data_IF_964101109433
#
_entry.id   IF_964101109433
#
_cell.length_a   1.000
_cell.length_b   1.000
_cell.length_c   1.000
_cell.angle_alpha   90.00
_cell.angle_beta   90.00
_cell.angle_gamma   90.00
#
_symmetry.space_group_name_H-M   'P 1'
#
loop_
_entity.id
_entity.type
_entity.pdbx_description
1 polymer ?
#
# COMPACT_ATOMS: atom_id res chain seq x y z
N UNK A 1 -3.04 -20.50 8.81
CA UNK A 1 -3.69 -19.49 9.67
C UNK A 1 -3.76 -18.15 8.69
N UNK A 2 -5.06 -18.26 8.23
CA UNK A 2 -5.38 -17.10 7.59
C UNK A 2 -4.45 -15.51 7.96
N UNK A 3 -4.31 -14.88 7.11
CA UNK A 3 -3.80 -13.08 6.83
C UNK A 3 -4.58 -12.16 8.08
N UNK A 4 -4.20 -12.16 9.07
CA UNK A 4 -5.24 -11.95 10.04
C UNK A 4 -5.44 -10.20 9.88
N UNK A 5 -4.85 -9.50 8.82
CA UNK A 5 -4.93 -8.02 8.73
C UNK A 5 -5.51 -7.56 7.16
N UNK A 6 -6.37 -8.47 6.38
CA UNK A 6 -7.23 -8.03 5.15
C UNK A 6 -7.88 -6.37 5.02
N UNK A 7 -8.60 -6.23 6.52
CA UNK A 7 -9.29 -4.95 6.49
C UNK A 7 -8.68 -4.26 6.35
N UNK A 8 -7.43 -4.02 6.81
CA UNK A 8 -6.24 -2.74 6.89
C UNK A 8 -6.20 -1.83 5.34
N UNK A 9 -5.36 -3.24 4.39
CA UNK A 9 -4.96 -2.83 3.33
C UNK A 9 -6.54 -2.33 2.39
N UNK A 10 -7.75 -3.49 2.32
CA UNK A 10 -9.22 -3.25 1.50
C UNK A 10 -9.40 -1.53 1.81
N UNK A 11 -9.30 -1.28 3.05
CA UNK A 11 -10.02 0.10 3.40
C UNK A 11 -9.38 1.32 3.22
N UNK A 12 -7.67 1.07 2.83
CA UNK A 12 -6.75 2.06 2.73
C UNK A 12 -6.80 2.17 0.91
N UNK A 13 -6.89 1.04 0.61
CA UNK A 13 -6.89 1.08 -1.32
C UNK A 13 -8.29 1.82 -1.15
N UNK A 14 -9.21 1.66 -0.95
CA UNK A 14 -10.44 2.08 -1.33
C UNK A 14 -10.49 3.62 -0.64
N UNK A 15 -10.02 3.68 0.06
CA UNK A 15 -9.78 5.52 0.58
C UNK A 15 -8.97 5.79 -0.72
N UNK A 16 -7.92 5.36 -0.99
CA UNK A 16 -7.26 6.19 -2.15
C UNK A 16 -7.54 6.17 -3.46
N UNK A 17 -8.87 5.21 -4.07
CA UNK A 17 -9.62 5.40 -4.83
C UNK A 17 -10.47 6.40 -4.66
N UNK A 18 -11.31 6.28 -2.92
CA UNK A 18 -11.93 7.56 -3.04
C UNK A 18 -11.85 8.59 -3.76
N UNK A 19 -10.55 9.21 -2.88
CA UNK A 19 -9.86 10.58 -3.16
C UNK A 19 -9.80 10.39 -4.82
N UNK A 20 -8.97 9.49 -5.62
CA UNK A 20 -9.33 9.82 -6.80
C UNK A 20 -10.19 10.20 -7.47
N UNK A 21 -11.44 9.51 -7.20
CA UNK A 21 -13.44 9.99 -7.80
C UNK A 21 -13.55 10.78 -7.21
N UNK A 22 -13.08 11.43 -6.31
CA UNK A 22 -13.29 13.02 -5.69
C UNK A 22 -12.56 14.20 -6.36
N UNK A 23 -11.82 13.71 -6.74
CA UNK A 23 -11.05 14.47 -7.24
C UNK A 23 -11.42 14.80 -8.65
N UNK A 24 -11.60 13.45 -9.24
CA UNK A 24 -12.46 13.54 -10.32
C UNK A 24 -13.13 14.29 -10.68
N UNK A 25 -14.85 14.03 -9.80
CA UNK A 25 -15.34 15.02 -9.57
C UNK A 25 -15.04 16.83 -9.29
N UNK A 26 -13.77 16.86 -8.96
CA UNK A 26 -14.09 18.59 -9.16
C UNK A 26 -13.77 18.76 -7.24
N UNK A 27 -13.85 17.87 -6.34
CA UNK A 27 -13.96 17.98 -4.98
C UNK A 27 -12.78 18.24 -4.26
N UNK A 28 -12.20 18.99 -3.59
CA UNK A 28 -11.35 19.02 -2.50
C UNK A 28 -11.84 18.57 -1.04
N UNK A 29 -10.98 17.22 -1.00
CA UNK A 29 -11.09 16.99 0.45
C UNK A 29 -9.66 16.90 1.38
N UNK A 30 -9.12 17.86 1.68
CA UNK A 30 -7.70 18.07 1.90
C UNK A 30 -7.46 17.55 3.23
N UNK A 31 -8.35 17.43 4.25
CA UNK A 31 -8.34 16.81 5.37
C UNK A 31 -8.61 15.39 5.43
N UNK A 32 -9.17 14.55 4.36
CA UNK A 32 -9.69 13.47 4.31
C UNK A 32 -8.11 13.02 3.81
N UNK A 33 -7.85 13.16 2.71
CA UNK A 33 -6.19 13.31 1.60
C UNK A 33 -5.51 13.19 3.02
N UNK A 34 -4.76 14.06 3.99
CA UNK A 34 -3.94 13.83 4.86
C UNK A 34 -3.91 13.09 6.00
N UNK A 35 -5.26 12.48 6.21
CA UNK A 35 -5.47 11.22 7.14
C UNK A 35 -5.11 9.98 6.01
N UNK A 36 -5.89 9.63 4.43
CA UNK A 36 -5.41 9.01 3.92
C UNK A 36 -3.60 8.73 3.46
N UNK A 37 -3.19 9.54 3.05
CA UNK A 37 -1.54 9.87 3.47
C UNK A 37 -1.19 9.28 4.66
N UNK A 38 -1.61 9.85 5.81
CA UNK A 38 -1.19 8.88 7.08
C UNK A 38 -1.29 7.30 7.40
N UNK A 39 -2.41 6.90 6.72
CA UNK A 39 -2.21 5.86 6.59
C UNK A 39 -1.42 4.70 5.75
N UNK A 40 -0.85 5.35 4.19
CA UNK A 40 -0.27 4.75 3.60
C UNK A 40 1.23 5.09 3.96
N UNK A 41 1.36 5.86 5.15
CA UNK A 41 3.01 5.77 5.48
C UNK A 41 2.97 5.25 6.43
N UNK A 42 2.02 4.36 7.35
CA UNK A 42 1.51 3.76 8.16
C UNK A 42 1.80 1.79 7.83
N UNK A 43 1.82 2.31 7.14
CA UNK A 43 1.49 0.51 6.33
C UNK A 43 2.52 0.48 5.68
N UNK A 44 3.41 1.25 4.99
CA UNK A 44 4.53 1.54 3.89
C UNK A 44 5.65 0.85 5.31
N UNK A 45 5.62 1.52 6.32
CA UNK A 45 6.47 1.05 7.81
C UNK A 45 6.15 -0.13 7.99
N UNK A 46 4.95 -0.60 8.00
CA UNK A 46 4.66 -2.05 8.86
C UNK A 46 4.72 -3.10 7.57
N UNK A 47 4.74 -3.07 6.31
CA UNK A 47 4.88 -3.66 5.34
C UNK A 47 6.70 -3.50 5.18
N UNK A 48 7.48 -2.27 5.20
CA UNK A 48 9.17 -2.37 5.06
C UNK A 48 9.71 -3.12 5.07
N UNK A 49 9.99 -3.97 5.93
CA UNK A 49 10.89 -5.29 6.33
C UNK A 49 10.55 -6.39 5.90
N UNK A 50 9.21 -6.61 5.41
CA UNK A 50 9.38 -7.86 4.78
C UNK A 50 9.96 -7.26 2.79
N UNK A 51 9.85 -5.95 2.69
CA UNK A 51 10.78 -5.89 1.21
C UNK A 51 12.00 -6.03 1.71
N UNK A 52 13.03 -5.79 2.74
CA UNK A 52 14.25 -5.98 3.23
C UNK A 52 14.31 -7.21 3.30
N UNK A 53 13.56 -8.46 3.79
CA UNK A 53 13.45 -9.72 3.30
C UNK A 53 13.53 -10.74 2.30
N UNK A 54 12.60 -10.01 1.54
CA UNK A 54 12.43 -9.98 0.29
C UNK A 54 13.87 -9.80 -1.00
N UNK A 55 14.23 -8.44 -0.29
CA UNK A 55 15.69 -8.47 -1.32
C UNK A 55 16.90 -9.10 -1.19
N UNK A 56 16.71 -9.33 0.57
CA UNK A 56 17.96 -10.60 0.74
C UNK A 56 18.14 -12.27 0.86
N UNK A 57 16.53 -12.44 0.77
CA UNK A 57 16.18 -13.92 -0.11
C UNK A 57 17.07 -14.08 -1.09
N UNK A 58 17.66 -13.04 -2.60
CA UNK A 58 18.16 -13.38 -3.45
C UNK A 58 16.87 -13.96 -4.58
N UNK A 59 15.85 -14.64 -4.27
CA UNK A 59 14.95 -14.98 -5.09
C UNK A 59 13.84 -14.46 -5.52
N UNK A 60 14.15 -13.23 -6.55
CA UNK A 60 12.86 -12.32 -6.94
C UNK A 60 12.09 -13.19 -7.79
N UNK A 61 11.68 -13.48 -7.94
CA UNK A 61 10.49 -15.07 -8.82
C UNK A 61 9.84 -15.26 -7.89
N UNK A 62 9.97 -15.55 -6.43
CA UNK A 62 9.56 -15.41 -5.31
C UNK A 62 8.15 -14.71 -5.12
N UNK A 63 7.99 -13.61 -5.64
CA UNK A 63 6.69 -12.38 -5.51
C UNK A 63 5.92 -13.13 -6.54
N UNK A 64 5.74 -13.67 -7.65
CA UNK A 64 4.99 -14.36 -8.05
C UNK A 64 4.13 -15.96 -7.38
N UNK A 65 4.88 -16.20 -6.38
CA UNK A 65 4.59 -17.52 -5.78
C UNK A 65 3.33 -17.19 -4.93
N UNK A 66 3.01 -18.63 -4.21
CA UNK A 66 2.22 -18.48 -3.31
C UNK A 66 2.68 -18.13 -2.28
N UNK A 67 1.62 -17.25 -1.21
CA UNK A 67 1.80 -17.05 0.10
C UNK A 67 1.66 -18.29 0.71
N UNK A 68 2.74 -18.50 0.99
CA UNK A 68 3.44 -19.34 2.21
C UNK A 68 3.74 -19.17 2.96
N UNK A 69 3.75 -19.95 4.54
CA UNK A 69 4.24 -20.06 5.95
C UNK A 69 6.24 -19.57 5.73
N UNK A 70 6.42 -20.56 4.80
CA UNK A 70 8.08 -20.46 4.76
C UNK A 70 8.36 -19.06 3.90
N UNK A 71 8.02 -17.86 3.56
CA UNK A 71 7.92 -17.12 2.76
C UNK A 71 6.96 -15.56 3.09
N UNK A 72 7.17 -15.70 4.45
CA UNK A 72 5.81 -14.56 4.97
C UNK A 72 6.43 -13.13 4.44
N UNK A 73 7.54 -12.95 3.52
CA UNK A 73 7.73 -11.55 3.33
C UNK A 73 7.24 -11.36 1.77
N UNK A 74 6.65 -12.33 0.84
CA UNK A 74 6.12 -12.30 -0.04
C UNK A 74 4.86 -11.25 0.20
N UNK A 75 3.79 -12.08 0.99
CA UNK A 75 2.76 -11.06 1.35
C UNK A 75 2.98 -9.52 1.88
N UNK A 76 4.02 -9.41 2.54
CA UNK A 76 4.65 -8.36 3.03
C UNK A 76 5.11 -6.90 1.88
N UNK A 77 5.84 -7.49 1.33
CA UNK A 77 6.52 -7.23 -0.22
C UNK A 77 5.55 -6.20 -1.54
N UNK A 78 4.17 -7.74 -1.41
CA UNK A 78 3.26 -6.90 -2.58
C UNK A 78 2.17 -5.76 -1.65
N UNK A 79 2.33 -5.74 -0.50
CA UNK A 79 1.27 -4.62 -0.32
C UNK A 79 2.26 -3.96 0.07
N UNK A 80 3.21 -3.67 0.18
CA UNK A 80 4.19 -2.53 0.38
C UNK A 80 4.16 -1.84 -0.84
N UNK A 81 4.41 -2.82 -2.13
CA UNK A 81 4.66 -2.29 -3.54
C UNK A 81 3.33 -1.54 -4.25
N UNK A 82 2.18 -2.38 -3.16
CA UNK A 82 0.60 -1.54 -3.54
C UNK A 82 0.63 -0.32 -3.03
N UNK A 83 0.94 -0.13 -1.94
CA UNK A 83 1.04 1.15 -1.03
C UNK A 83 1.79 2.04 -1.41
N UNK A 84 2.94 1.70 -1.80
CA UNK A 84 3.75 2.21 -2.82
C UNK A 84 3.37 3.35 -3.75
N UNK A 85 2.64 2.41 -4.78
CA UNK A 85 2.08 3.49 -5.97
C UNK A 85 0.87 4.26 -5.67
N UNK A 86 -0.02 3.53 -4.57
CA UNK A 86 -1.32 4.50 -4.03
C UNK A 86 -0.25 5.94 -3.27
N UNK A 87 0.72 5.91 -2.67
CA UNK A 87 1.65 6.56 -2.11
C UNK A 87 1.92 7.84 -3.22
N UNK A 88 2.60 7.06 -4.22
CA UNK A 88 3.21 7.99 -5.88
C UNK A 88 2.07 8.62 -6.44
N UNK A 89 0.19 8.28 -6.52
CA UNK A 89 -0.49 8.76 -7.04
C UNK A 89 -0.90 10.08 -5.93
N UNK A 90 -0.78 9.93 -4.39
CA UNK A 90 -1.48 10.85 -3.66
C UNK A 90 -0.38 12.03 -3.70
N UNK A 91 0.98 11.86 -3.46
CA UNK A 91 1.97 12.70 -3.96
C UNK A 91 1.90 13.67 -5.41
N UNK A 92 1.57 12.60 -6.24
CA UNK A 92 1.06 13.83 -7.43
C UNK A 92 -0.13 13.92 -7.57
N UNK A 93 -1.08 13.67 -7.79
CA UNK A 93 -2.15 13.99 -7.32
C UNK A 93 -2.02 15.69 -6.41
N UNK A 94 -1.52 15.38 -5.44
CA UNK A 94 -1.55 17.30 -4.66
C UNK A 94 -0.34 17.85 -5.28
N UNK A 95 0.51 17.72 -5.74
CA UNK A 95 1.37 18.39 -6.68
C UNK A 95 0.54 19.59 -7.43
N UNK A 96 -0.44 19.13 -8.37
CA UNK A 96 -1.07 19.62 -9.40
C UNK A 96 -2.39 20.17 -8.45
N UNK A 97 -1.77 21.52 -8.68
CA UNK A 97 -2.88 22.93 -7.47
C UNK A 97 -3.25 23.65 -8.70
#
# INVERSE_FOLDING_TARGET
>A
MNDPDPLYWIVVYLLVAGVAVARFMGRRMDSAVKVVVGMVIAGLLVSGPGVVGYLTSGDFNSIYGQMAMERPYIESVREFLGLFVAGLYLVLAGVRR
#
